data_IF_396019580573
#
_entry.id   IF_396019580573
#
_cell.length_a   1.000
_cell.length_b   1.000
_cell.length_c   1.000
_cell.angle_alpha   90.00
_cell.angle_beta   90.00
_cell.angle_gamma   90.00
#
_symmetry.space_group_name_H-M   'P 1'
#
loop_
_entity.id
_entity.type
_entity.pdbx_description
1 polymer ?
#
# COMPACT_ATOMS: atom_id res chain seq x y z
N UNK A 1 -17.77 -7.54 9.97
CA UNK A 1 -16.39 -6.98 10.00
C UNK A 1 -15.95 -7.70 9.14
N UNK A 2 -15.62 -8.11 7.73
CA UNK A 2 -14.50 -8.53 6.72
C UNK A 2 -13.19 -8.30 6.59
N UNK A 3 -12.71 -8.88 7.01
CA UNK A 3 -11.06 -8.30 6.43
C UNK A 3 -9.84 -9.12 5.45
N UNK A 4 -10.09 -8.55 4.25
CA UNK A 4 -9.19 -9.10 3.06
C UNK A 4 -7.52 -8.70 3.98
N UNK A 5 -6.90 -9.91 3.57
CA UNK A 5 -4.94 -10.08 3.55
C UNK A 5 -4.95 -10.09 2.07
N UNK A 6 -3.94 -8.98 1.85
CA UNK A 6 -3.68 -8.78 0.53
C UNK A 6 -2.35 -9.01 0.33
N UNK A 7 -2.16 -10.92 -0.27
CA UNK A 7 -0.87 -11.36 -0.27
C UNK A 7 -1.20 -11.18 -1.81
N UNK A 8 0.31 -10.53 -1.91
CA UNK A 8 0.86 -10.11 -3.15
C UNK A 8 2.64 -10.37 -3.23
N UNK A 9 2.80 -10.82 -4.64
CA UNK A 9 4.30 -10.44 -4.85
C UNK A 9 4.95 -9.06 -5.29
N UNK A 10 5.53 -8.74 -4.12
CA UNK A 10 6.67 -7.44 -4.53
C UNK A 10 7.91 -7.22 -4.55
N UNK A 11 8.51 -6.72 -6.13
CA UNK A 11 9.56 -6.54 -6.32
C UNK A 11 10.16 -5.23 -5.43
N UNK A 12 11.49 -5.84 -4.81
CA UNK A 12 12.35 -5.35 -4.53
C UNK A 12 12.93 -4.10 -5.46
N UNK A 13 12.57 -2.45 -5.36
CA UNK A 13 13.18 -1.46 -6.18
C UNK A 13 11.89 -0.55 -6.93
N UNK A 14 10.71 -1.59 -7.03
CA UNK A 14 10.17 -1.73 -8.39
C UNK A 14 8.34 -0.50 -7.53
N UNK A 15 9.30 0.54 -7.40
CA UNK A 15 7.65 1.39 -6.28
C UNK A 15 6.97 2.02 -6.81
N UNK A 16 6.32 2.12 -8.23
CA UNK A 16 5.42 2.63 -9.30
C UNK A 16 4.66 0.80 -9.65
N UNK A 17 5.32 -0.33 -10.06
CA UNK A 17 4.64 -1.56 -10.14
C UNK A 17 4.24 -2.01 -9.00
N UNK A 18 5.03 -1.73 -7.45
CA UNK A 18 4.08 -2.06 -6.18
C UNK A 18 3.09 -1.50 -6.26
N UNK A 19 2.68 -0.06 -6.61
CA UNK A 19 1.34 0.17 -6.20
C UNK A 19 0.39 -0.24 -6.92
N UNK A 20 0.95 -0.69 -8.50
CA UNK A 20 -0.41 -0.94 -9.25
C UNK A 20 -0.94 -2.22 -8.82
N UNK A 21 -0.10 -3.47 -8.01
CA UNK A 21 -0.05 -4.36 -7.00
C UNK A 21 -1.03 -4.13 -5.90
N UNK A 22 -0.81 -3.32 -5.25
CA UNK A 22 -1.19 -2.80 -4.07
C UNK A 22 -2.80 -2.49 -4.50
N UNK A 23 -2.87 -1.71 -5.59
CA UNK A 23 -4.67 -1.08 -6.10
C UNK A 23 -5.21 -2.15 -6.73
N UNK A 24 -4.54 -3.30 -7.34
CA UNK A 24 -5.82 -4.32 -8.13
C UNK A 24 -5.90 -4.98 -6.38
N UNK A 25 -4.97 -5.62 -5.52
CA UNK A 25 -5.29 -5.99 -4.90
C UNK A 25 -6.52 -5.61 -3.92
N UNK A 26 -6.59 -4.09 -3.44
CA UNK A 26 -7.16 -3.16 -2.82
C UNK A 26 -8.79 -3.60 -3.26
N UNK A 27 -9.07 -3.09 -5.12
CA UNK A 27 -10.16 -3.15 -5.66
C UNK A 27 -10.68 -4.55 -5.46
N UNK A 28 -9.80 -5.64 -6.17
CA UNK A 28 -11.03 -7.22 -5.20
C UNK A 28 -11.18 -7.50 -4.02
N UNK A 29 -10.22 -6.58 -3.37
CA UNK A 29 -10.71 -6.26 -1.58
C UNK A 29 -12.27 -5.98 -1.33
N UNK A 30 -12.42 -4.39 -1.99
CA UNK A 30 -13.33 -3.82 -2.27
C UNK A 30 -14.75 -4.45 -2.80
N UNK A 31 -14.20 -5.39 -3.76
CA UNK A 31 -15.11 -6.00 -4.41
C UNK A 31 -15.96 -7.17 -3.31
N UNK A 32 -14.76 -7.91 -2.86
CA UNK A 32 -14.75 -8.65 -1.77
C UNK A 32 -15.70 -8.48 -0.64
N UNK A 33 -16.15 -6.92 -0.75
CA UNK A 33 -16.90 -6.55 0.32
C UNK A 33 -16.08 -6.53 1.87
N UNK A 34 -14.60 -6.47 1.80
CA UNK A 34 -13.63 -5.91 2.83
C UNK A 34 -13.73 -4.83 3.62
N UNK A 35 -14.13 -5.16 5.10
CA UNK A 35 -13.98 -3.57 5.16
C UNK A 35 -12.40 -3.16 6.29
N UNK A 36 -11.67 -3.65 6.24
CA UNK A 36 -10.05 -3.40 6.13
C UNK A 36 -9.48 -4.43 5.22
N UNK A 37 -8.12 -3.53 4.56
CA UNK A 37 -6.78 -4.52 3.84
C UNK A 37 -6.10 -4.48 4.49
N UNK A 38 -5.07 -5.50 4.53
CA UNK A 38 -3.97 -5.54 5.35
C UNK A 38 -3.19 -6.04 4.07
N UNK A 39 -1.81 -5.66 4.24
CA UNK A 39 -0.93 -5.43 2.84
C UNK A 39 0.31 -6.09 3.83
N UNK A 40 1.32 -6.58 2.80
CA UNK A 40 2.58 -7.04 3.13
C UNK A 40 3.45 -5.74 4.14
N UNK A 41 4.24 -6.43 5.10
CA UNK A 41 5.67 -5.65 5.16
C UNK A 41 5.88 -4.47 3.96
N UNK A 42 6.63 -3.36 3.99
CA UNK A 42 7.08 -2.79 3.13
C UNK A 42 6.84 -2.84 1.62
N UNK A 43 5.37 -3.01 1.60
CA UNK A 43 4.45 -3.30 0.08
C UNK A 43 5.36 -2.22 -0.67
N UNK A 44 5.18 -0.96 -0.80
CA UNK A 44 5.64 -0.04 -1.87
C UNK A 44 7.27 -0.55 -2.32
N UNK A 45 8.04 -1.11 -1.64
CA UNK A 45 9.27 -0.96 -1.83
C UNK A 45 9.83 -2.32 -2.35
N UNK A 46 8.52 -2.96 -1.73
CA UNK A 46 9.81 -4.72 -1.59
C UNK A 46 10.44 -4.87 -0.78
N UNK A 47 10.33 -6.11 0.10
CA UNK A 47 11.08 -6.56 1.17
C UNK A 47 12.19 -7.45 0.87
N UNK A 48 13.85 -7.50 1.42
CA UNK A 48 14.07 -6.12 2.05
C UNK A 48 14.63 -5.49 1.11
N UNK A 49 14.66 -4.18 1.51
CA UNK A 49 15.31 -3.00 0.13
C UNK A 49 16.24 -2.86 0.60
N UNK A 50 17.23 -3.15 1.90
CA UNK A 50 18.68 -2.99 2.35
C UNK A 50 18.93 -1.46 2.14
N UNK A 51 19.85 -1.47 1.35
CA UNK A 51 20.73 -0.02 1.19
C UNK A 51 19.89 0.86 0.44
N UNK A 52 19.18 0.48 -0.43
CA UNK A 52 18.44 1.52 -1.16
C UNK A 52 17.35 2.42 -0.32
N UNK A 53 17.60 1.96 1.40
CA UNK A 53 16.96 3.01 2.43
C UNK A 53 17.81 4.26 2.71
N UNK A 54 19.39 3.96 2.36
CA UNK A 54 20.41 5.06 1.99
C UNK A 54 20.42 5.77 1.73
N UNK A 55 19.39 5.73 0.00
CA UNK A 55 19.75 6.76 -0.93
C UNK A 55 18.04 7.71 -0.56
N UNK A 56 18.39 9.04 -0.74
CA UNK A 56 17.30 9.95 -0.21
C UNK A 56 16.13 9.86 -1.26
N UNK A 57 16.29 10.06 -2.76
CA UNK A 57 15.78 9.99 -3.85
C UNK A 57 15.23 8.56 -3.75
N UNK A 58 15.39 7.63 -3.43
CA UNK A 58 14.28 6.17 -3.33
C UNK A 58 13.35 6.57 -2.32
N UNK A 59 13.43 6.93 -1.04
CA UNK A 59 13.06 7.54 -0.32
C UNK A 59 11.87 8.04 -0.61
N UNK A 60 12.30 9.49 -1.09
CA UNK A 60 11.67 10.53 -1.82
C UNK A 60 10.14 10.09 -2.96
N UNK A 61 10.42 9.13 -3.56
CA UNK A 61 9.51 7.98 -4.62
C UNK A 61 8.89 7.68 -4.15
N UNK A 62 9.15 6.52 -2.75
CA UNK A 62 8.39 5.93 -1.79
C UNK A 62 7.18 6.89 -0.98
N UNK A 63 7.23 7.89 -0.54
CA UNK A 63 6.63 8.84 -0.14
C UNK A 63 5.65 9.31 -1.30
N UNK A 64 5.98 9.55 -2.97
CA UNK A 64 5.17 9.70 -3.43
C UNK A 64 4.24 8.85 -3.85
N UNK A 65 4.70 7.90 -3.85
CA UNK A 65 4.21 6.71 -4.36
C UNK A 65 3.24 6.08 -3.01
N UNK A 66 3.55 6.55 -2.23
CA UNK A 66 2.26 6.19 -1.04
C UNK A 66 1.18 7.25 -1.06
N UNK A 67 1.58 8.31 -1.35
CA UNK A 67 1.00 9.85 -1.61
C UNK A 67 -0.17 9.42 -2.51
N UNK A 68 0.17 8.90 -4.07
CA UNK A 68 -0.86 8.60 -5.27
C UNK A 68 -1.52 7.66 -4.17
N UNK A 69 -0.82 6.16 -4.24
CA UNK A 69 -1.70 5.27 -3.54
C UNK A 69 -2.59 5.32 -2.84
N UNK A 70 -2.49 6.11 -1.63
CA UNK A 70 -3.87 7.06 -0.60
C UNK A 70 -4.65 7.99 -1.37
N UNK A 71 -3.93 8.42 -2.17
CA UNK A 71 -4.95 9.17 -2.87
C UNK A 71 -5.99 8.29 -3.77
N UNK A 72 -6.02 7.50 -4.15
CA UNK A 72 -6.22 6.62 -5.23
C UNK A 72 -7.64 5.80 -4.39
N UNK A 73 -7.31 5.55 -3.03
CA UNK A 73 -8.10 4.56 -2.02
C UNK A 73 -9.84 5.26 -1.90
N UNK A 74 -10.47 5.07 -2.47
CA UNK A 74 -12.01 5.04 -2.48
C UNK A 74 -12.28 5.90 -0.98
N UNK A 75 -13.58 7.13 -1.24
CA UNK A 75 -13.58 7.77 0.20
C UNK A 75 -14.86 6.82 0.69
N UNK A 76 -15.24 6.59 1.62
CA UNK A 76 -16.31 5.87 2.56
C UNK A 76 -15.07 3.95 2.43
N UNK A 77 -14.60 3.71 2.31
CA UNK A 77 -13.71 2.21 1.71
C UNK A 77 -13.40 2.37 3.40
N UNK A 78 -12.93 3.38 4.09
CA UNK A 78 -12.43 3.57 4.95
C UNK A 78 -12.98 4.20 6.02
N UNK A 79 -12.79 3.66 7.74
CA UNK A 79 -13.41 4.49 8.96
C UNK A 79 -12.32 5.00 9.54
N UNK A 80 -11.95 6.44 9.61
CA UNK A 80 -10.95 7.06 10.36
C UNK A 80 -11.47 6.54 11.76
N UNK A 81 -10.31 5.89 12.08
CA UNK A 81 -10.86 5.08 13.67
C UNK A 81 -10.11 6.52 14.64
N UNK A 82 -10.81 7.12 15.63
CA UNK A 82 -10.44 7.73 16.30
C UNK A 82 -9.60 9.58 15.76
N UNK A 83 -9.82 10.52 16.12
CA UNK A 83 -8.75 11.47 16.12
C UNK A 83 -7.96 11.10 17.83
N UNK A 84 -7.00 11.40 17.07
CA UNK A 84 -6.16 11.22 17.98
C UNK A 84 -5.46 12.48 18.20
N UNK A 85 -6.65 13.46 19.01
CA UNK A 85 -5.89 14.47 19.75
C UNK A 85 -5.67 13.84 21.59
#
# INVERSE_FOLDING_TARGET
MRIALAQINTVVGDVWGNVERAASALERAVEGGADLVAFPELTMTGYPPEDLLLRPSFIEENLAALGQFAGGVPEGSWRRWGSWT
#
